data_IF_494670950223
#
_entry.id   IF_494670950223
#
_cell.length_a   1.000
_cell.length_b   1.000
_cell.length_c   1.000
_cell.angle_alpha   90.00
_cell.angle_beta   90.00
_cell.angle_gamma   90.00
#
_symmetry.space_group_name_H-M   'P 1'
#
loop_
_entity.id
_entity.type
_entity.pdbx_description
1 polymer ?
#
# COMPACT_ATOMS: atom_id res chain seq x y z
N UNK A 1 -8.24 1.89 7.67
CA UNK A 1 -7.72 2.80 6.93
C UNK A 1 -8.18 3.93 6.46
N UNK A 2 -9.49 3.18 5.99
CA UNK A 2 -10.56 4.52 5.40
C UNK A 2 -10.91 5.17 6.53
N UNK A 3 -11.46 4.19 7.80
CA UNK A 3 -11.82 5.13 8.91
C UNK A 3 -11.25 6.64 9.56
N UNK A 4 -9.54 6.09 9.06
CA UNK A 4 -9.13 7.37 9.81
C UNK A 4 -9.18 8.68 8.55
N UNK A 5 -8.95 8.69 7.55
CA UNK A 5 -9.27 9.21 6.09
C UNK A 5 -10.82 10.14 6.98
N UNK A 6 -11.60 9.51 7.03
CA UNK A 6 -12.97 9.64 7.20
C UNK A 6 -13.22 10.80 8.31
N UNK A 7 -12.58 10.49 9.31
CA UNK A 7 -12.21 11.20 11.00
C UNK A 7 -11.89 12.85 10.44
N UNK A 8 -11.02 12.72 9.33
CA UNK A 8 -10.01 14.31 9.14
C UNK A 8 -11.18 14.87 7.96
N UNK A 9 -12.25 14.20 7.39
CA UNK A 9 -13.21 14.64 6.27
C UNK A 9 -12.10 14.67 4.87
N UNK A 10 -11.60 13.76 4.85
CA UNK A 10 -10.82 13.24 3.74
C UNK A 10 -11.68 12.75 2.39
N UNK A 11 -11.60 12.86 1.30
CA UNK A 11 -12.70 12.21 0.15
C UNK A 11 -11.07 11.17 -0.60
N UNK A 12 -10.06 11.54 -0.44
CA UNK A 12 -9.14 10.28 -0.94
C UNK A 12 -8.04 10.28 0.16
N UNK A 13 -7.23 8.80 0.00
CA UNK A 13 -6.43 8.64 0.91
C UNK A 13 -5.21 8.32 -0.15
N UNK A 14 -3.51 8.08 0.82
CA UNK A 14 -2.86 7.20 0.26
C UNK A 14 -2.57 6.32 1.63
N UNK A 15 -1.88 5.13 0.76
CA UNK A 15 -1.21 3.60 1.87
C UNK A 15 0.03 3.20 1.36
N UNK A 16 0.97 2.74 2.40
CA UNK A 16 1.40 1.49 2.17
C UNK A 16 1.09 -0.01 2.12
N UNK A 17 0.86 -1.03 1.37
CA UNK A 17 0.43 -2.38 1.31
C UNK A 17 1.03 -2.96 2.43
N UNK A 18 2.24 -2.60 2.55
CA UNK A 18 3.37 -3.05 3.69
C UNK A 18 4.13 -2.59 4.09
N UNK A 19 5.02 -2.71 5.09
CA UNK A 19 6.07 -2.01 5.54
C UNK A 19 7.38 -2.12 5.21
N UNK A 20 7.24 -0.09 4.63
CA UNK A 20 8.47 0.17 3.39
C UNK A 20 9.98 -0.04 3.69
N UNK A 21 10.11 -0.42 5.09
CA UNK A 21 11.56 -0.55 5.61
C UNK A 21 12.04 -1.94 5.58
N UNK A 22 11.34 -2.92 4.58
CA UNK A 22 11.77 -4.46 4.34
C UNK A 22 10.82 -4.58 3.07
N UNK A 23 11.92 -5.04 2.64
CA UNK A 23 11.53 -6.06 0.90
C UNK A 23 10.79 -7.28 0.81
N UNK A 24 10.68 -7.66 2.04
CA UNK A 24 9.37 -9.03 1.90
C UNK A 24 8.51 -8.69 3.06
N UNK A 25 7.69 -8.93 2.70
CA UNK A 25 6.56 -8.87 3.45
C UNK A 25 5.55 -10.32 3.48
N UNK A 26 4.44 -10.59 4.43
CA UNK A 26 3.53 -11.73 4.51
C UNK A 26 2.48 -11.53 3.09
N UNK A 27 1.69 -12.28 2.25
CA UNK A 27 1.00 -12.12 2.00
C UNK A 27 -0.34 -11.48 2.91
N UNK A 28 -1.08 -10.63 1.91
CA UNK A 28 -2.35 -9.89 2.84
C UNK A 28 -3.34 -11.69 2.76
N UNK A 29 -3.90 -11.35 3.87
CA UNK A 29 -4.73 -12.52 4.22
C UNK A 29 -6.53 -12.29 3.75
N UNK A 30 -6.99 -13.17 3.66
CA UNK A 30 -7.86 -12.87 2.97
C UNK A 30 -9.05 -12.11 3.84
N UNK A 31 -9.41 -12.52 4.70
CA UNK A 31 -9.60 -11.49 6.11
C UNK A 31 -9.28 -9.94 5.97
N UNK A 32 -8.23 -9.60 6.22
CA UNK A 32 -7.74 -8.51 5.95
C UNK A 32 -8.15 -7.75 4.75
N UNK A 33 -8.03 -7.99 3.73
CA UNK A 33 -8.58 -7.41 2.26
C UNK A 33 -9.69 -7.34 2.06
N UNK A 34 -10.69 -8.55 2.84
CA UNK A 34 -12.30 -8.22 3.02
C UNK A 34 -12.65 -7.48 3.95
N UNK A 35 -12.03 -7.11 4.72
CA UNK A 35 -12.06 -5.46 5.50
C UNK A 35 -11.79 -4.26 5.10
N UNK A 36 -11.41 -4.28 4.50
CA UNK A 36 -10.57 -3.03 4.32
C UNK A 36 -11.62 -2.77 2.73
N UNK A 37 -11.66 -3.78 1.73
CA UNK A 37 -13.00 -3.58 1.13
C UNK A 37 -14.64 -3.00 1.11
N UNK A 38 -14.64 -3.68 3.05
CA UNK A 38 -15.96 -3.49 3.24
C UNK A 38 -16.15 -1.97 4.16
N UNK A 39 -15.15 -1.55 4.57
CA UNK A 39 -14.86 -0.57 5.16
C UNK A 39 -14.56 0.54 4.22
N UNK A 40 -13.70 0.71 3.01
CA UNK A 40 -13.63 1.37 1.85
C UNK A 40 -15.29 1.35 1.19
N UNK A 41 -15.72 0.54 1.46
CA UNK A 41 -17.07 0.65 0.05
C UNK A 41 -18.14 1.23 0.82
N UNK A 42 -18.00 1.38 2.64
CA UNK A 42 -19.10 2.01 3.32
C UNK A 42 -18.61 3.46 3.63
N UNK A 43 -17.53 3.59 2.73
CA UNK A 43 -16.64 5.19 3.28
C UNK A 43 -17.47 5.96 2.14
N UNK A 44 -17.24 7.23 2.90
CA UNK A 44 -17.09 8.75 1.65
C UNK A 44 -15.81 8.58 1.13
N UNK A 45 -14.94 7.88 1.21
CA UNK A 45 -13.63 8.19 0.83
C UNK A 45 -13.67 7.84 -0.59
N UNK A 46 -13.63 8.73 -2.06
CA UNK A 46 -13.53 8.16 -3.26
C UNK A 46 -12.29 7.56 -3.36
N UNK A 47 -11.35 7.73 -3.33
CA UNK A 47 -9.93 7.44 -4.14
C UNK A 47 -8.58 6.75 -3.38
N UNK A 48 -8.39 5.25 -3.13
CA UNK A 48 -7.03 4.84 -2.20
C UNK A 48 -5.88 5.01 -3.18
N UNK A 49 -4.74 5.55 -2.64
CA UNK A 49 -4.13 5.13 -3.97
C UNK A 49 -2.72 4.44 -3.02
N UNK A 50 -2.28 3.36 -3.17
CA UNK A 50 -1.13 2.55 -2.55
C UNK A 50 0.17 3.36 -3.59
N UNK A 51 1.02 3.41 -2.51
CA UNK A 51 2.32 4.23 -2.75
C UNK A 51 3.17 2.95 -2.17
N UNK A 52 4.60 2.92 -3.57
CA UNK A 52 5.30 1.87 -3.16
C UNK A 52 6.80 2.14 -1.83
N UNK A 53 7.78 0.84 -1.64
CA UNK A 53 8.86 1.33 -0.82
C UNK A 53 9.66 2.31 -1.29
N UNK A 54 10.19 2.76 -0.54
CA UNK A 54 11.27 4.16 -0.96
C UNK A 54 12.99 3.28 -1.35
N UNK A 55 12.54 1.99 -0.76
CA UNK A 55 13.42 1.02 -1.11
C UNK A 55 13.65 0.73 -2.60
N UNK A 56 12.48 0.65 -3.50
CA UNK A 56 12.32 0.08 -4.63
C UNK A 56 13.36 1.86 -5.50
N UNK A 57 14.32 1.25 -6.60
CA UNK A 57 15.28 2.02 -7.59
C UNK A 57 14.92 1.13 -8.80
N UNK A 58 13.77 1.43 -9.55
CA UNK A 58 14.13 0.91 -10.90
C UNK A 58 15.16 1.27 -11.81
N UNK A 59 15.39 2.57 -11.57
CA UNK A 59 16.98 2.90 -12.10
C UNK A 59 18.81 2.54 -12.18
N UNK A 60 18.63 2.01 -10.93
CA UNK A 60 19.92 1.51 -10.34
C UNK A 60 20.51 0.75 -11.71
N UNK A 61 21.61 0.79 -11.81
CA UNK A 61 22.69 -0.04 -12.23
C UNK A 61 23.00 -0.95 -12.09
N UNK A 62 23.02 -1.31 -10.75
CA UNK A 62 22.75 -2.73 -9.42
C UNK A 62 22.21 -3.56 -10.05
N UNK A 63 22.81 -4.44 -10.48
CA UNK A 63 21.53 -5.75 -11.68
C UNK A 63 20.77 -6.62 -10.17
N UNK A 64 20.99 -6.65 -9.00
CA UNK A 64 20.56 -7.70 -7.87
C UNK A 64 19.84 -6.41 -7.53
N UNK A 65 20.20 -5.62 -7.19
CA UNK A 65 19.20 -4.41 -6.58
C UNK A 65 17.97 -4.03 -7.78
N UNK A 66 17.71 -4.45 -9.11
CA UNK A 66 16.85 -3.84 -9.69
C UNK A 66 16.23 -5.17 -10.16
N UNK A 67 16.63 -6.49 -10.06
CA UNK A 67 15.70 -7.81 -9.62
C UNK A 67 14.74 -7.38 -8.49
N UNK A 68 15.96 -7.28 -6.92
CA UNK A 68 14.55 -7.33 -5.94
C UNK A 68 13.89 -5.91 -6.04
N UNK A 69 14.07 -5.17 -6.84
CA UNK A 69 13.01 -3.80 -6.93
C UNK A 69 11.86 -4.21 -8.10
N UNK A 70 11.81 -4.91 -8.40
CA UNK A 70 11.12 -5.49 -9.68
C UNK A 70 10.06 -6.70 -8.76
N UNK A 71 10.78 -7.07 -7.88
CA UNK A 71 10.13 -8.57 -7.40
C UNK A 71 9.03 -8.05 -6.32
N UNK A 72 9.26 -6.59 -5.72
CA UNK A 72 8.71 -6.02 -4.57
C UNK A 72 7.12 -5.82 -4.70
#
# INVERSE_FOLDING_TARGET
APANGIKIGCEAIQIFTRNQRQWMANPLSKREIESYRNEFAKSKIKMAVAHDSYLINLGTPDKDKLIQSREA
#
